data_IF_573476238861
#
_entry.id   IF_573476238861
#
_cell.length_a   1.000
_cell.length_b   1.000
_cell.length_c   1.000
_cell.angle_alpha   90.00
_cell.angle_beta   90.00
_cell.angle_gamma   90.00
#
_symmetry.space_group_name_H-M   'P 1'
#
loop_
_entity.id
_entity.type
_entity.pdbx_description
1 polymer ?
#
# COMPACT_ATOMS: atom_id res chain seq x y z
N UNK A 1 9.08 -0.19 27.75
CA UNK A 1 8.47 -0.38 26.42
C UNK A 1 8.39 1.07 26.11
N UNK A 2 8.75 1.55 24.69
CA UNK A 2 8.14 3.06 24.07
C UNK A 2 7.09 3.19 23.95
N UNK A 3 6.43 3.99 24.46
CA UNK A 3 4.95 4.29 23.85
C UNK A 3 4.71 4.95 22.21
N UNK A 4 3.93 4.13 21.67
CA UNK A 4 3.38 4.09 20.04
C UNK A 4 3.04 5.44 20.20
N UNK A 5 3.76 6.81 19.76
CA UNK A 5 3.64 7.80 19.54
C UNK A 5 2.71 8.46 17.77
N UNK A 6 3.03 7.36 16.89
CA UNK A 6 2.07 7.73 16.07
C UNK A 6 1.03 6.55 15.25
N UNK A 7 0.10 6.43 14.64
CA UNK A 7 -0.56 5.58 14.31
C UNK A 7 -0.35 5.62 12.53
N UNK A 8 -0.06 4.92 11.69
CA UNK A 8 -0.51 4.83 10.30
C UNK A 8 -1.59 4.25 10.21
N UNK A 9 -2.08 5.10 9.15
CA UNK A 9 -3.54 4.02 7.80
C UNK A 9 -3.21 4.41 6.61
N UNK A 10 -3.24 3.31 6.47
CA UNK A 10 -2.57 3.71 4.89
C UNK A 10 -3.91 3.01 3.83
N UNK A 11 -4.53 3.71 3.01
CA UNK A 11 -5.96 3.34 2.53
C UNK A 11 -5.72 3.09 1.02
N UNK A 12 -5.31 1.31 1.17
CA UNK A 12 -5.07 0.88 -0.16
C UNK A 12 -6.19 0.01 -0.54
N UNK A 13 -7.38 0.98 -0.72
CA UNK A 13 -8.58 -0.16 -1.31
C UNK A 13 -8.99 0.52 -2.79
N UNK A 14 -8.36 1.10 -3.38
CA UNK A 14 -8.40 1.73 -4.92
C UNK A 14 -8.72 0.66 -6.06
N UNK A 15 -9.61 0.22 -6.89
CA UNK A 15 -9.66 -0.44 -7.77
C UNK A 15 -8.60 0.04 -9.07
N UNK A 16 -8.60 1.16 -9.05
CA UNK A 16 -8.12 1.84 -10.11
C UNK A 16 -8.51 1.40 -11.94
N UNK A 17 -9.89 1.88 -12.16
CA UNK A 17 -10.22 1.33 -13.37
C UNK A 17 -9.68 2.20 -14.53
N UNK A 18 -9.01 3.25 -14.37
CA UNK A 18 -8.32 3.97 -15.36
C UNK A 18 -6.90 3.30 -15.54
N UNK A 19 -6.34 2.51 -14.35
CA UNK A 19 -5.34 1.92 -15.04
C UNK A 19 -5.42 0.58 -15.91
N UNK A 20 -6.54 -0.20 -16.22
CA UNK A 20 -6.64 -1.00 -16.74
C UNK A 20 -5.87 -1.14 -18.21
N UNK A 21 -5.45 -2.32 -18.75
CA UNK A 21 -5.13 -3.30 -17.86
C UNK A 21 -4.84 -3.79 -16.43
N UNK A 22 -3.89 -2.84 -16.37
CA UNK A 22 -2.88 -3.11 -15.83
C UNK A 22 -3.55 -4.58 -13.57
N UNK A 23 -4.90 -3.25 -13.60
CA UNK A 23 -5.76 -2.99 -13.06
C UNK A 23 -6.82 -4.53 -12.94
N UNK A 24 -6.73 -5.47 -13.89
CA UNK A 24 -7.91 -6.49 -14.22
C UNK A 24 -7.21 -7.25 -13.20
N UNK A 25 -6.61 -8.12 -12.82
CA UNK A 25 -6.39 -8.90 -11.57
C UNK A 25 -5.97 -8.95 -10.31
N UNK A 26 -5.82 -7.51 -10.34
CA UNK A 26 -4.75 -6.98 -9.07
C UNK A 26 -5.61 -5.42 -8.77
N UNK A 27 -5.06 -5.24 -7.27
CA UNK A 27 -5.63 -4.02 -6.65
C UNK A 27 -4.54 -2.53 -7.25
N UNK A 28 -5.19 -1.49 -7.70
CA UNK A 28 -4.22 -0.17 -7.96
C UNK A 28 -2.71 -0.71 -6.78
N UNK A 29 -2.69 -0.34 -5.52
CA UNK A 29 -1.45 -0.38 -4.79
C UNK A 29 -1.04 -1.87 -4.95
N UNK A 30 -1.06 -3.00 -5.80
CA UNK A 30 -0.82 -4.21 -6.14
C UNK A 30 -0.02 -3.90 -7.58
N UNK A 31 0.23 -2.80 -8.28
CA UNK A 31 0.47 -2.75 -9.58
C UNK A 31 2.15 -2.65 -9.67
N UNK A 32 2.88 -3.45 -10.38
CA UNK A 32 4.23 -3.37 -10.16
C UNK A 32 4.49 -1.90 -10.72
N UNK A 33 5.56 -1.54 -9.95
CA UNK A 33 6.26 0.07 -10.44
C UNK A 33 7.88 -0.66 -10.22
N UNK A 34 8.96 0.13 -11.38
CA UNK A 34 10.35 0.19 -11.18
C UNK A 34 10.82 -1.74 -11.37
N UNK A 35 10.43 -2.51 -11.74
CA UNK A 35 10.75 -3.81 -11.93
C UNK A 35 10.72 -4.34 -10.82
N UNK A 36 10.79 -4.18 -9.16
CA UNK A 36 10.63 -5.25 -8.45
C UNK A 36 9.51 -4.57 -7.56
N UNK A 37 8.89 -3.18 -6.91
CA UNK A 37 8.09 -2.20 -6.08
C UNK A 37 6.45 -2.54 -6.91
N UNK A 38 6.07 -2.28 -5.54
CA UNK A 38 4.45 -2.45 -6.42
C UNK A 38 4.18 -0.84 -5.62
N UNK A 39 3.14 -0.46 -5.90
CA UNK A 39 3.00 1.14 -6.01
C UNK A 39 2.50 1.45 -4.35
N UNK A 40 2.12 0.25 -3.80
CA UNK A 40 1.88 0.46 -1.78
C UNK A 40 3.34 0.69 -1.40
N UNK A 41 4.35 0.19 -2.04
CA UNK A 41 5.46 0.27 -1.28
C UNK A 41 6.78 1.43 -0.89
N UNK A 42 6.20 2.42 -1.52
CA UNK A 42 6.58 3.93 -1.65
C UNK A 42 6.06 4.25 -0.29
N UNK A 43 4.49 4.10 0.22
CA UNK A 43 3.96 4.86 0.95
C UNK A 43 4.94 4.02 2.64
N UNK A 44 4.48 2.84 2.42
CA UNK A 44 4.97 2.23 3.56
C UNK A 44 6.69 2.58 3.82
N UNK A 45 7.44 2.35 2.94
CA UNK A 45 8.84 3.05 2.82
C UNK A 45 9.21 4.38 3.64
N UNK A 46 7.90 5.08 3.21
CA UNK A 46 8.19 6.07 3.73
C UNK A 46 7.42 6.45 5.03
N UNK A 47 6.74 5.80 5.64
CA UNK A 47 6.87 5.71 6.73
C UNK A 47 7.94 4.79 8.14
N UNK A 48 8.55 4.41 7.37
CA UNK A 48 9.42 3.40 7.49
C UNK A 48 10.43 3.91 8.04
N UNK A 49 10.88 5.16 6.80
CA UNK A 49 12.10 6.11 6.46
C UNK A 49 11.93 7.20 7.89
N UNK A 50 10.55 7.43 8.02
CA UNK A 50 9.89 8.40 9.34
C UNK A 50 9.85 8.07 10.45
N UNK A 51 10.67 6.90 10.92
CA UNK A 51 10.51 6.35 12.19
C UNK A 51 8.96 5.57 12.83
N UNK A 52 7.90 5.56 11.70
CA UNK A 52 6.18 4.83 12.16
C UNK A 52 6.39 3.79 11.89
N UNK A 53 6.24 3.08 12.77
CA UNK A 53 6.61 1.44 12.68
C UNK A 53 4.73 1.30 13.08
N UNK A 54 3.93 1.61 13.19
CA UNK A 54 2.64 1.01 14.16
C UNK A 54 1.76 1.72 12.79
N UNK A 55 1.26 0.81 11.75
CA UNK A 55 1.20 1.23 10.13
C UNK A 55 -0.04 -0.44 10.00
N UNK A 56 -1.16 0.35 9.67
CA UNK A 56 -2.44 -0.59 9.52
C UNK A 56 -2.48 -0.44 7.89
N UNK A 57 -2.28 -1.13 6.85
CA UNK A 57 -2.71 -1.09 5.40
C UNK A 57 -4.36 -1.89 5.22
N UNK A 58 -5.24 -0.52 4.89
CA UNK A 58 -6.71 -1.01 5.24
C UNK A 58 -6.84 -1.09 3.24
N UNK A 59 -7.27 -2.55 3.22
CA UNK A 59 -7.60 -2.80 1.88
C UNK A 59 -8.99 -3.28 1.53
N UNK A 60 -9.33 -3.11 0.35
CA UNK A 60 -10.71 -3.65 0.11
C UNK A 60 -10.89 -4.36 -0.99
N UNK A 61 -10.73 -3.47 -2.29
CA UNK A 61 -10.80 -4.41 -3.70
C UNK A 61 -9.49 -5.20 -4.43
N UNK A 62 -10.18 -6.08 -4.13
CA UNK A 62 -8.90 -7.04 -4.69
C UNK A 62 -8.01 -7.66 -3.96
N UNK A 63 -8.10 -8.02 -2.52
CA UNK A 63 -6.84 -7.72 -1.44
C UNK A 63 -5.88 -8.54 -1.23
N UNK A 64 -6.50 -9.54 -1.80
CA UNK A 64 -5.75 -11.34 -2.35
C UNK A 64 -4.40 -10.95 -3.27
N UNK A 65 -4.60 -9.79 -3.99
CA UNK A 65 -3.31 -9.44 -4.94
C UNK A 65 -2.03 -8.82 -4.07
N UNK A 66 -2.34 -8.60 -2.99
CA UNK A 66 -1.75 -7.07 -2.43
C UNK A 66 0.03 -8.43 -0.96
#
# INVERSE_FOLDING_TARGET
MSKIKTLAFVMAGGEGTRLYPLTKERSKPSVPFGGRYRIVDFALSNLINSKIYSIYLLVQYKSQSL
#
